data_IF_993623689367
#
_entry.id   IF_993623689367
#
_cell.length_a   1.000
_cell.length_b   1.000
_cell.length_c   1.000
_cell.angle_alpha   90.00
_cell.angle_beta   90.00
_cell.angle_gamma   90.00
#
_symmetry.space_group_name_H-M   'P 1'
#
loop_
_entity.id
_entity.type
_entity.pdbx_description
1 polymer ?
#
# COMPACT_ATOMS: atom_id res chain seq x y z
N UNK A 1 0.58 -30.45 0.06
CA UNK A 1 0.91 -28.87 -0.75
C UNK A 1 -0.48 -27.88 -0.14
N UNK A 2 0.43 -27.69 0.97
CA UNK A 2 -0.67 -26.75 1.88
C UNK A 2 -1.21 -25.71 1.49
N UNK A 3 -2.36 -25.00 0.66
CA UNK A 3 -2.79 -23.66 0.23
C UNK A 3 -2.78 -23.04 1.59
N UNK A 4 -1.84 -22.20 1.52
CA UNK A 4 -2.02 -20.63 2.86
C UNK A 4 -2.93 -20.42 3.26
N UNK A 5 -3.90 -20.64 2.18
CA UNK A 5 -5.36 -19.69 2.30
C UNK A 5 -6.46 -20.24 3.63
N UNK A 6 -5.90 -22.05 3.38
CA UNK A 6 -6.97 -22.79 4.60
C UNK A 6 -6.12 -22.74 5.99
N UNK A 7 -6.61 -22.69 7.17
CA UNK A 7 -6.26 -22.62 8.35
C UNK A 7 -7.39 -23.88 8.70
N UNK A 8 -7.01 -24.94 9.72
CA UNK A 8 -7.46 -25.32 10.97
C UNK A 8 -7.86 -24.79 11.72
N UNK A 9 -9.47 -24.41 11.99
CA UNK A 9 -9.90 -24.20 13.01
C UNK A 9 -9.61 -25.24 14.41
N UNK A 10 -10.74 -24.55 15.34
CA UNK A 10 -10.90 -25.92 17.14
C UNK A 10 -11.26 -26.93 16.41
N UNK A 11 -11.97 -27.01 16.01
CA UNK A 11 -12.75 -28.13 15.72
C UNK A 11 -12.19 -29.19 14.38
N UNK A 12 -10.62 -28.94 13.96
CA UNK A 12 -10.57 -29.98 13.17
C UNK A 12 -11.10 -29.43 11.69
N UNK A 13 -11.73 -28.57 11.43
CA UNK A 13 -12.23 -28.31 9.78
C UNK A 13 -11.21 -27.00 9.02
N UNK A 14 -10.88 -27.46 8.28
CA UNK A 14 -10.17 -25.80 6.88
C UNK A 14 -11.34 -25.01 6.84
N UNK A 15 -10.79 -23.86 7.55
CA UNK A 15 -11.29 -22.53 7.35
C UNK A 15 -10.90 -21.70 6.19
N UNK A 16 -11.06 -20.94 5.31
CA UNK A 16 -10.15 -19.63 5.32
C UNK A 16 -10.15 -18.90 5.67
N UNK A 17 -9.26 -18.33 6.26
CA UNK A 17 -8.09 -17.59 6.76
C UNK A 17 -8.36 -15.76 6.42
N UNK A 18 -7.53 -16.43 4.99
CA UNK A 18 -7.37 -14.51 4.36
C UNK A 18 -8.19 -14.54 3.10
N UNK A 19 -8.49 -14.16 2.42
CA UNK A 19 -9.40 -13.72 1.19
C UNK A 19 -8.86 -12.25 0.31
N UNK A 20 -7.74 -12.50 -0.44
CA UNK A 20 -7.59 -11.39 -1.08
C UNK A 20 -7.76 -11.66 -2.42
N UNK A 21 -8.61 -10.22 -3.04
CA UNK A 21 -9.14 -9.95 -4.50
C UNK A 21 -8.64 -8.86 -4.91
N UNK A 22 -8.50 -8.75 -6.27
CA UNK A 22 -7.52 -7.49 -6.84
C UNK A 22 -8.76 -7.72 -8.53
N UNK A 23 -9.26 -6.50 -8.62
CA UNK A 23 -9.96 -6.56 -10.18
C UNK A 23 -9.48 -5.01 -10.66
N UNK A 24 -9.39 -4.79 -12.04
CA UNK A 24 -8.93 -3.59 -12.73
C UNK A 24 -9.99 -3.47 -13.75
N UNK A 25 -10.76 -2.47 -14.40
CA UNK A 25 -11.30 -2.04 -15.33
C UNK A 25 -10.85 -0.48 -16.05
N UNK A 26 -11.31 -0.35 -16.99
CA UNK A 26 -10.90 1.27 -17.69
C UNK A 26 -10.52 2.46 -16.60
N UNK A 27 -11.21 2.72 -15.16
CA UNK A 27 -11.20 3.45 -14.85
C UNK A 27 -10.66 3.03 -13.33
N UNK A 28 -9.99 1.76 -12.90
CA UNK A 28 -9.83 1.92 -11.65
C UNK A 28 -9.27 0.47 -11.70
N UNK A 29 -8.36 0.60 -10.62
CA UNK A 29 -7.91 -1.26 -10.04
C UNK A 29 -8.14 -0.49 -8.55
N UNK A 30 -8.42 -2.04 -8.01
CA UNK A 30 -9.08 -1.99 -6.51
C UNK A 30 -8.42 -3.15 -6.08
N UNK A 31 -8.20 -3.30 -4.90
CA UNK A 31 -7.96 -4.56 -4.04
C UNK A 31 -9.19 -4.64 -2.66
N UNK A 32 -9.56 -5.51 -2.70
CA UNK A 32 -10.41 -6.56 -1.18
C UNK A 32 -9.28 -7.27 -0.52
N UNK A 33 -8.82 -7.01 0.79
CA UNK A 33 -8.16 -7.82 1.93
C UNK A 33 -9.41 -7.85 3.15
N UNK A 34 -9.42 -8.86 2.94
CA UNK A 34 -11.48 -9.49 3.77
C UNK A 34 -12.09 -8.39 3.46
N UNK A 35 -13.00 -8.27 4.27
CA UNK A 35 -13.66 -6.91 4.33
C UNK A 35 -13.35 -5.44 3.85
N UNK A 36 -11.99 -5.36 3.67
CA UNK A 36 -11.48 -4.11 3.64
C UNK A 36 -11.26 -3.92 2.06
N UNK A 37 -12.11 -3.05 1.46
CA UNK A 37 -11.74 -2.55 -0.36
C UNK A 37 -11.16 -1.39 -0.21
N UNK A 38 -10.25 -1.29 -1.43
CA UNK A 38 -9.42 -0.02 -1.36
C UNK A 38 -9.01 0.57 -2.65
N UNK A 39 -9.34 1.42 -3.02
CA UNK A 39 -9.06 1.98 -4.38
C UNK A 39 -7.65 1.90 -4.50
N UNK A 40 -6.81 1.25 -5.03
CA UNK A 40 -5.42 1.30 -5.15
C UNK A 40 -5.04 2.32 -6.68
N UNK A 41 -5.24 2.06 -8.01
CA UNK A 41 -5.36 2.86 -8.62
C UNK A 41 -6.86 3.87 -9.39
N UNK A 42 -6.37 5.12 -10.16
CA UNK A 42 -7.86 5.58 -10.66
C UNK A 42 -7.01 6.35 -11.77
N UNK A 43 -7.89 5.42 -12.85
CA UNK A 43 -7.48 5.71 -14.51
C UNK A 43 -8.27 6.99 -15.14
N UNK A 44 -7.70 7.68 -15.93
CA UNK A 44 -6.16 7.56 -16.35
C UNK A 44 -5.04 8.13 -15.65
N UNK A 45 -4.09 7.01 -15.10
CA UNK A 45 -2.87 7.40 -14.93
C UNK A 45 -2.37 8.71 -15.40
N UNK A 46 -2.28 9.95 -14.63
CA UNK A 46 -1.83 11.30 -14.60
C UNK A 46 -1.15 11.95 -13.41
N UNK A 47 -0.46 12.60 -13.44
CA UNK A 47 0.41 13.35 -12.34
C UNK A 47 -0.58 14.42 -11.70
N UNK A 48 -0.72 14.36 -10.41
CA UNK A 48 -1.56 15.40 -9.95
C UNK A 48 -2.90 15.32 -9.66
N UNK A 49 -3.43 13.80 -10.17
CA UNK A 49 -4.91 13.19 -10.16
C UNK A 49 -4.69 12.69 -8.45
N UNK A 50 -5.90 12.96 -8.01
CA UNK A 50 -5.91 12.35 -6.46
C UNK A 50 -7.38 11.50 -6.17
N UNK A 51 -7.77 10.96 -5.24
CA UNK A 51 -8.48 10.03 -4.96
C UNK A 51 -8.38 9.69 -3.21
N UNK A 52 -9.41 9.43 -2.60
CA UNK A 52 -9.38 8.73 -1.41
C UNK A 52 -9.06 7.17 -2.10
N UNK A 53 -8.69 6.37 -1.09
CA UNK A 53 -8.13 5.13 -1.36
C UNK A 53 -8.83 4.51 -0.76
N UNK A 54 -9.96 4.68 0.57
CA UNK A 54 -10.47 4.13 1.58
C UNK A 54 -12.13 4.59 0.67
N UNK A 55 -12.54 5.28 0.05
CA UNK A 55 -13.60 5.56 -0.86
C UNK A 55 -14.47 4.30 -0.59
N UNK A 56 -14.11 3.24 -0.57
CA UNK A 56 -15.05 1.89 -0.74
C UNK A 56 -15.06 1.11 0.66
N UNK A 57 -14.82 1.75 1.73
CA UNK A 57 -15.08 1.15 3.04
C UNK A 57 -14.93 2.45 4.42
N UNK A 58 -15.11 2.06 5.31
CA UNK A 58 -15.30 1.99 6.55
C UNK A 58 -13.92 3.52 7.43
N UNK A 59 -12.60 2.88 6.73
CA UNK A 59 -11.50 3.80 7.21
C UNK A 59 -12.09 5.54 6.51
N UNK A 60 -10.78 6.00 7.93
CA UNK A 60 -10.45 7.88 7.56
C UNK A 60 -9.63 7.62 6.37
N UNK A 61 -10.40 8.97 5.33
CA UNK A 61 -10.38 9.25 4.38
C UNK A 61 -8.59 9.46 4.29
N UNK A 62 -8.21 8.82 3.32
CA UNK A 62 -6.76 8.51 2.54
C UNK A 62 -6.33 8.84 1.46
N UNK A 63 -6.53 10.72 1.32
CA UNK A 63 -5.94 11.17 -0.40
C UNK A 63 -4.87 11.06 -0.44
N UNK A 64 -4.78 9.94 -1.83
CA UNK A 64 -3.38 9.67 -2.38
C UNK A 64 -3.65 10.57 -3.75
N UNK A 65 -2.13 10.80 -4.04
CA UNK A 65 -2.00 10.91 -5.60
C UNK A 65 -0.80 10.51 -6.10
N UNK A 66 -0.94 10.52 -7.90
CA UNK A 66 -0.02 10.29 -8.67
C UNK A 66 1.05 11.21 -8.96
N UNK A 67 2.39 10.67 -8.40
CA UNK A 67 3.71 11.33 -8.36
C UNK A 67 4.83 10.16 -9.37
N UNK A 68 5.73 11.39 -9.86
CA UNK A 68 6.65 10.62 -11.03
C UNK A 68 5.97 9.53 -11.66
N UNK A 69 5.01 9.55 -12.38
CA UNK A 69 4.55 9.19 -13.49
C UNK A 69 5.09 8.62 -15.05
N UNK A 70 5.18 7.55 -14.75
CA UNK A 70 5.93 7.19 -16.03
C UNK A 70 7.50 6.99 -16.19
N UNK A 71 7.97 7.06 -14.93
CA UNK A 71 9.59 7.26 -14.35
C UNK A 71 10.12 5.75 -14.03
N UNK A 72 11.89 5.77 -14.42
CA UNK A 72 11.78 4.40 -13.76
C UNK A 72 12.29 4.43 -12.58
N UNK A 73 12.03 3.28 -11.98
CA UNK A 73 12.38 3.28 -10.41
C UNK A 73 13.52 2.12 -10.60
N UNK A 74 14.80 2.18 -9.80
CA UNK A 74 15.49 1.39 -9.27
C UNK A 74 14.96 0.58 -7.65
N UNK A 75 14.79 -0.89 -7.37
CA UNK A 75 14.39 -1.02 -6.57
C UNK A 75 15.69 -1.80 -5.51
N UNK A 76 15.64 -2.39 -4.66
CA UNK A 76 17.38 -3.00 -4.00
C UNK A 76 17.47 -4.02 -5.08
N UNK A 77 16.83 -5.05 -5.71
CA UNK A 77 17.61 -5.91 -6.51
C UNK A 77 17.16 -5.84 -7.91
N UNK A 78 15.94 -5.19 -8.53
CA UNK A 78 15.79 -5.31 -9.71
C UNK A 78 15.21 -3.57 -10.14
N UNK A 79 15.41 -3.19 -11.16
CA UNK A 79 14.84 -2.03 -11.72
C UNK A 79 13.69 -2.19 -12.86
N UNK A 80 12.86 -1.23 -12.16
CA UNK A 80 11.37 -1.32 -13.17
C UNK A 80 11.73 0.36 -14.19
N UNK A 81 11.63 -0.13 -15.46
CA UNK A 81 11.81 1.10 -16.69
C UNK A 81 10.26 1.61 -17.12
N UNK A 82 9.45 1.26 -16.48
CA UNK A 82 8.41 2.87 -15.98
C UNK A 82 7.60 2.65 -14.68
N UNK A 83 7.58 2.93 -13.84
CA UNK A 83 6.39 3.48 -12.39
C UNK A 83 5.44 4.43 -12.65
N UNK A 84 5.04 4.22 -11.84
CA UNK A 84 3.90 5.24 -11.07
C UNK A 84 3.91 5.46 -9.09
N UNK A 85 4.51 6.16 -8.95
CA UNK A 85 4.30 6.36 -7.44
C UNK A 85 3.37 7.52 -6.77
N UNK A 86 2.14 6.67 -6.05
CA UNK A 86 1.03 6.90 -5.35
C UNK A 86 1.45 7.06 -3.58
N UNK A 87 1.22 8.96 -3.54
CA UNK A 87 1.77 9.21 -2.14
C UNK A 87 0.20 9.91 -1.52
N UNK A 88 0.44 9.93 -0.13
CA UNK A 88 -0.81 10.49 0.45
C UNK A 88 -0.25 12.37 0.49
N UNK A 89 -1.22 12.68 0.17
CA UNK A 89 -1.11 14.19 -0.12
C UNK A 89 -0.80 15.14 1.00
N UNK A 90 -0.97 14.37 2.20
CA UNK A 90 -0.86 15.40 3.76
C UNK A 90 0.56 14.96 3.99
N UNK A 91 1.68 16.34 3.85
CA UNK A 91 2.68 16.04 4.79
C UNK A 91 3.18 15.20 6.06
N UNK A 92 3.87 14.70 6.36
CA UNK A 92 3.84 14.51 8.16
C UNK A 92 4.26 15.74 8.85
N UNK A 93 4.45 15.71 9.78
CA UNK A 93 4.60 16.91 10.79
C UNK A 93 5.65 16.57 12.00
N UNK A 94 6.50 17.21 12.33
CA UNK A 94 7.24 16.57 13.66
C UNK A 94 6.64 15.81 14.99
N UNK A 95 5.99 15.61 15.26
CA UNK A 95 5.01 15.16 15.89
C UNK A 95 4.24 13.72 15.54
N UNK A 96 3.43 14.08 14.37
CA UNK A 96 3.13 12.90 13.66
C UNK A 96 3.33 12.85 12.54
N UNK A 97 3.98 11.37 12.36
CA UNK A 97 3.96 11.05 10.66
C UNK A 97 2.70 10.20 10.51
N UNK A 98 2.00 10.55 8.93
CA UNK A 98 1.43 9.54 8.68
C UNK A 98 1.63 9.28 6.93
N UNK A 99 3.16 8.74 6.49
CA UNK A 99 3.30 8.46 5.29
C UNK A 99 3.08 7.34 4.82
N UNK A 100 1.81 7.67 3.73
CA UNK A 100 2.13 6.21 2.85
C UNK A 100 2.24 6.63 1.16
N UNK A 101 2.71 5.42 0.80
CA UNK A 101 3.83 5.11 -0.90
C UNK A 101 3.75 4.10 -1.46
N UNK A 102 3.04 3.68 -2.70
CA UNK A 102 2.89 2.66 -2.90
C UNK A 102 3.32 2.52 -4.63
N UNK A 103 4.35 2.06 -5.03
CA UNK A 103 4.52 2.57 -6.25
C UNK A 103 4.34 1.09 -7.09
N UNK A 104 4.11 1.35 -8.80
CA UNK A 104 3.09 0.41 -9.71
C UNK A 104 4.06 0.09 -10.64
N UNK A 105 4.61 -0.66 -11.56
CA UNK A 105 5.21 -1.25 -12.36
C UNK A 105 4.59 -1.72 -13.69
N UNK A 106 4.65 -0.67 -14.91
CA UNK A 106 3.38 -1.02 -15.92
C UNK A 106 3.64 -2.72 -15.97
N UNK A 107 2.74 -3.38 -16.18
CA UNK A 107 2.50 -4.46 -16.51
C UNK A 107 3.09 -5.86 -15.44
N UNK A 108 3.49 -5.16 -14.95
CA UNK A 108 3.66 -5.50 -13.22
C UNK A 108 2.85 -5.81 -11.75
N UNK A 109 2.44 -4.47 -12.00
CA UNK A 109 1.48 -4.18 -10.11
C UNK A 109 2.73 -3.67 -9.13
N UNK A 110 2.28 -3.79 -7.97
CA UNK A 110 2.67 -3.32 -6.73
C UNK A 110 3.96 -3.53 -6.54
N UNK A 111 5.26 -2.62 -6.62
CA UNK A 111 6.86 -3.23 -6.82
C UNK A 111 7.20 -2.86 -5.61
N UNK A 112 6.59 -1.52 -4.96
CA UNK A 112 7.43 -1.06 -3.53
C UNK A 112 6.30 -0.55 -2.64
N UNK A 113 6.09 -0.81 -1.44
CA UNK A 113 5.44 -0.21 -0.67
C UNK A 113 5.73 0.15 1.01
N UNK A 114 5.46 1.57 0.78
CA UNK A 114 6.16 2.13 2.37
C UNK A 114 4.98 2.71 3.32
N UNK A 115 4.35 2.28 4.52
CA UNK A 115 3.61 2.81 5.44
C UNK A 115 4.39 2.76 6.46
N UNK A 116 4.27 3.86 7.09
CA UNK A 116 4.37 4.40 8.27
C UNK A 116 3.37 5.73 9.57
N UNK A 117 2.89 5.17 10.11
CA UNK A 117 1.94 5.61 11.61
C UNK A 117 2.87 5.71 12.59
N UNK A 118 3.68 7.38 12.85
CA UNK A 118 4.90 7.20 13.64
C UNK A 118 4.19 8.44 15.11
N UNK A 119 4.10 8.14 16.23
CA UNK A 119 4.01 9.41 16.96
C UNK A 119 5.36 9.97 17.70
N UNK A 120 5.32 11.10 17.45
CA UNK A 120 7.03 11.42 18.81
C UNK A 120 7.02 12.81 19.39
N UNK A 121 6.96 11.63 20.19
CA UNK A 121 6.98 13.01 21.94
C UNK A 121 7.77 13.16 22.62
N UNK A 122 8.53 14.23 23.37
CA UNK A 122 9.87 14.15 24.52
C UNK A 122 8.89 14.16 25.71
N UNK A 123 9.44 12.79 26.05
CA UNK A 123 9.19 12.48 27.36
C UNK A 123 9.77 13.31 28.52
N UNK A 124 9.81 13.29 29.72
CA UNK A 124 9.79 13.85 31.01
C UNK A 124 11.65 14.44 31.55
N UNK A 125 12.15 13.68 30.70
CA UNK A 125 13.61 13.72 30.68
C UNK A 125 14.08 14.71 29.32
N UNK A 126 13.21 15.01 28.29
CA UNK A 126 13.16 15.75 27.49
C UNK A 126 13.74 14.30 26.05
N UNK A 127 14.09 13.57 26.34
CA UNK A 127 14.07 12.31 25.41
C UNK A 127 13.16 11.73 24.25
N UNK A 128 13.17 12.18 22.97
CA UNK A 128 12.38 11.90 22.02
C UNK A 128 12.08 10.62 22.31
N UNK A 129 10.61 10.41 22.59
CA UNK A 129 9.91 8.87 22.08
C UNK A 129 9.16 8.85 20.96
N UNK A 130 9.36 7.68 19.65
CA UNK A 130 8.72 7.61 19.24
C UNK A 130 7.55 6.05 19.03
N UNK A 131 6.76 6.08 19.20
CA UNK A 131 5.73 4.91 18.89
C UNK A 131 4.65 4.68 17.90
N UNK A 132 4.61 3.81 17.25
CA UNK A 132 3.74 3.48 16.26
C UNK A 132 4.49 2.22 15.19
N UNK A 133 4.24 2.09 13.81
CA UNK A 133 4.65 0.85 13.16
C UNK A 133 5.37 1.68 11.91
N UNK A 134 6.16 0.66 11.15
CA UNK A 134 6.48 1.22 10.15
C UNK A 134 6.76 -0.43 8.83
N UNK A 135 6.37 0.05 8.06
CA UNK A 135 6.24 -1.18 6.65
C UNK A 135 7.20 -0.38 5.73
N UNK A 136 7.97 -1.78 5.37
CA UNK A 136 8.27 -1.52 3.88
C UNK A 136 8.72 -2.73 3.20
N UNK A 137 8.54 -2.43 1.93
CA UNK A 137 8.02 -3.68 1.26
C UNK A 137 9.04 -3.09 -0.61
N UNK A 138 9.54 -4.34 -0.95
CA UNK A 138 10.23 -3.98 -2.24
C UNK A 138 10.54 -5.28 -3.01
N UNK A 139 9.83 -5.51 -4.13
CA UNK A 139 9.66 -6.25 -5.48
C UNK A 139 11.10 -7.30 -5.19
N UNK A 140 11.01 -8.47 -5.10
CA UNK A 140 12.53 -9.14 -5.86
C UNK A 140 12.80 -9.86 -6.60
N UNK A 141 10.84 -10.59 -6.94
CA UNK A 141 11.65 -10.84 -7.76
C UNK A 141 10.07 -11.08 -8.43
N UNK A 142 9.65 -10.96 -9.93
CA UNK A 142 8.43 -11.41 -10.82
C UNK A 142 8.27 -12.06 -11.58
N UNK A 143 7.19 -12.53 -11.82
CA UNK A 143 7.09 -13.65 -12.85
C UNK A 143 6.33 -13.04 -13.97
N UNK A 144 6.91 -13.24 -15.47
CA UNK A 144 5.82 -13.25 -16.47
C UNK A 144 5.16 -14.31 -17.05
N UNK A 145 3.80 -14.09 -17.28
CA UNK A 145 3.04 -15.20 -18.12
C UNK A 145 3.69 -15.17 -19.75
#
# INVERSE_FOLDING_TARGET
>A
MADPRFILNANDEWVIRDVWTSTSDNFYAEVAEENVRRLKLSFPVRSGRKWDLNVYNSEAELEVAYREVGQAWAGPVITFPRTVLIKNTVGPNFIIKRNHEERYALDIGLVSRYWEETESQPDTAGILRVVGWRLNMAAIAYGTE
#
